data_IF_345433550627
#
_entry.id   IF_345433550627
#
_cell.length_a   1.000
_cell.length_b   1.000
_cell.length_c   1.000
_cell.angle_alpha   90.00
_cell.angle_beta   90.00
_cell.angle_gamma   90.00
#
_symmetry.space_group_name_H-M   'P 1'
#
loop_
_entity.id
_entity.type
_entity.pdbx_description
1 polymer ?
#
# COMPACT_ATOMS: atom_id res chain seq x y z
N UNK A 1 -42.49 18.97 -3.09
CA UNK A 1 -41.68 20.38 -4.20
C UNK A 1 -43.07 20.76 -4.42
N UNK A 2 -43.26 22.21 -3.75
CA UNK A 2 -44.17 23.26 -3.92
C UNK A 2 -43.42 24.03 -4.64
N UNK A 3 -43.68 24.25 -5.51
CA UNK A 3 -43.30 25.36 -6.56
C UNK A 3 -43.47 26.72 -6.43
N UNK A 4 -42.50 27.57 -5.94
CA UNK A 4 -42.60 28.99 -5.93
C UNK A 4 -42.77 29.27 -7.29
N UNK A 5 -44.18 29.61 -8.09
CA UNK A 5 -44.26 30.05 -9.21
C UNK A 5 -44.28 31.55 -8.80
N UNK A 6 -43.41 32.79 -9.40
CA UNK A 6 -43.04 33.73 -9.37
C UNK A 6 -44.52 35.02 -9.42
N UNK A 7 -44.67 35.40 -8.37
CA UNK A 7 -45.85 35.97 -8.71
C UNK A 7 -46.03 37.10 -9.04
N UNK A 8 -44.43 37.72 -9.59
CA UNK A 8 -44.23 38.61 -10.91
C UNK A 8 -45.05 38.26 -12.27
N UNK A 9 -44.65 36.98 -12.63
CA UNK A 9 -45.12 36.24 -13.80
C UNK A 9 -46.68 35.99 -13.65
N UNK A 10 -47.16 35.30 -12.17
CA UNK A 10 -48.80 35.65 -12.42
C UNK A 10 -49.26 36.64 -12.47
N UNK A 11 -49.16 38.13 -12.10
CA UNK A 11 -49.55 39.06 -12.27
C UNK A 11 -49.34 40.01 -13.52
N UNK A 12 -48.34 39.63 -14.60
CA UNK A 12 -48.25 39.98 -15.51
C UNK A 12 -48.82 39.30 -16.63
N UNK A 13 -49.24 38.38 -16.34
CA UNK A 13 -50.17 37.02 -17.07
C UNK A 13 -51.77 37.64 -17.06
N UNK A 14 -51.89 38.11 -15.78
CA UNK A 14 -53.52 38.66 -15.80
C UNK A 14 -53.54 39.71 -16.24
N UNK A 15 -52.56 40.84 -16.14
CA UNK A 15 -52.26 42.00 -17.05
C UNK A 15 -52.49 41.50 -18.26
N UNK A 16 -51.88 41.15 -18.94
CA UNK A 16 -52.04 40.41 -20.42
C UNK A 16 -53.22 39.91 -20.99
N UNK A 17 -54.49 39.43 -20.19
CA UNK A 17 -55.19 39.02 -20.45
C UNK A 17 -56.46 39.69 -20.15
N UNK A 18 -56.45 40.81 -19.39
CA UNK A 18 -57.28 41.83 -18.97
C UNK A 18 -57.07 42.82 -20.52
N UNK A 19 -55.60 42.96 -20.88
CA UNK A 19 -55.61 44.19 -22.07
C UNK A 19 -55.70 43.16 -23.39
N UNK A 20 -55.98 42.04 -23.41
CA UNK A 20 -56.34 41.44 -24.42
C UNK A 20 -58.06 41.36 -24.87
N UNK A 21 -58.51 41.90 -22.97
CA UNK A 21 -60.12 41.76 -23.44
C UNK A 21 -60.76 43.10 -23.53
N UNK A 22 -59.92 43.89 -22.97
CA UNK A 22 -60.38 45.13 -23.16
C UNK A 22 -59.88 46.06 -24.87
N UNK A 23 -59.18 45.98 -25.29
CA UNK A 23 -58.64 46.21 -26.77
C UNK A 23 -59.07 45.32 -27.68
N UNK A 24 -59.87 45.63 -28.42
CA UNK A 24 -60.61 45.26 -29.76
C UNK A 24 -59.13 44.98 -30.62
N UNK A 25 -58.38 44.04 -30.68
CA UNK A 25 -57.45 43.63 -31.74
C UNK A 25 -55.94 42.89 -30.83
N UNK A 26 -56.24 43.14 -29.64
CA UNK A 26 -55.31 42.87 -28.71
C UNK A 26 -54.62 41.04 -28.97
N UNK A 27 -54.05 40.57 -29.43
CA UNK A 27 -53.63 39.25 -29.97
C UNK A 27 -52.90 38.67 -28.46
N UNK A 28 -53.32 37.90 -27.48
CA UNK A 28 -52.47 37.04 -26.15
C UNK A 28 -51.25 36.65 -26.65
N UNK A 29 -50.11 37.18 -25.81
CA UNK A 29 -48.75 37.32 -26.20
C UNK A 29 -48.70 35.69 -25.54
N UNK A 30 -48.68 34.71 -26.69
CA UNK A 30 -47.95 33.26 -25.88
C UNK A 30 -46.22 33.24 -25.74
N UNK A 31 -46.19 33.70 -24.39
CA UNK A 31 -44.80 33.14 -24.32
C UNK A 31 -44.54 31.58 -24.41
N UNK A 32 -43.65 32.07 -25.31
CA UNK A 32 -43.58 30.37 -26.15
C UNK A 32 -43.15 29.29 -24.64
N UNK A 33 -44.34 28.79 -24.23
CA UNK A 33 -43.53 27.09 -23.60
C UNK A 33 -44.18 25.97 -24.73
N UNK A 34 -43.00 25.76 -25.46
CA UNK A 34 -42.86 24.66 -26.02
C UNK A 34 -44.04 23.70 -25.73
N UNK A 35 -44.30 22.97 -26.39
CA UNK A 35 -45.79 21.84 -26.23
C UNK A 35 -45.51 21.18 -24.81
N UNK A 36 -47.11 21.81 -24.64
CA UNK A 36 -47.50 21.36 -23.72
C UNK A 36 -48.91 21.11 -24.63
N UNK A 37 -49.79 20.62 -25.23
CA UNK A 37 -50.58 20.65 -25.87
C UNK A 37 -51.36 20.03 -24.67
N UNK A 38 -52.20 20.68 -23.93
CA UNK A 38 -53.12 20.68 -22.47
C UNK A 38 -54.30 20.11 -23.33
N UNK A 39 -54.40 19.18 -23.92
CA UNK A 39 -56.31 18.20 -24.50
C UNK A 39 -56.76 19.15 -23.52
N UNK A 40 -57.63 19.98 -24.00
CA UNK A 40 -58.90 20.56 -23.19
C UNK A 40 -59.61 19.36 -23.57
N UNK A 41 -59.81 18.67 -22.41
CA UNK A 41 -60.72 17.60 -22.32
C UNK A 41 -61.86 18.51 -21.92
N UNK A 42 -63.04 18.78 -22.93
CA UNK A 42 -64.27 19.42 -22.77
C UNK A 42 -65.42 18.15 -22.01
N UNK A 43 -64.72 17.85 -20.46
CA UNK A 43 -65.26 17.16 -19.57
C UNK A 43 -66.41 18.33 -18.87
N UNK A 44 -67.28 18.21 -18.59
CA UNK A 44 -68.55 18.82 -17.04
C UNK A 44 -67.62 18.88 -15.68
N UNK A 45 -67.04 19.93 -15.19
CA UNK A 45 -66.45 20.11 -13.52
C UNK A 45 -67.06 19.00 -13.20
N UNK A 46 -68.24 18.27 -12.93
CA UNK A 46 -68.80 17.20 -12.39
C UNK A 46 -67.81 15.80 -12.76
N UNK A 47 -67.75 15.51 -13.91
CA UNK A 47 -66.71 14.11 -14.37
C UNK A 47 -65.26 14.63 -14.22
N UNK A 48 -64.89 15.06 -13.65
CA UNK A 48 -63.27 15.74 -13.13
C UNK A 48 -63.60 15.72 -11.52
N UNK A 49 -64.38 16.63 -11.22
CA UNK A 49 -64.30 16.01 -9.78
C UNK A 49 -64.60 14.51 -9.41
N UNK A 50 -65.53 13.72 -9.90
CA UNK A 50 -65.75 12.32 -9.81
C UNK A 50 -64.25 11.56 -9.92
N UNK A 51 -63.64 11.81 -10.86
CA UNK A 51 -62.02 11.05 -11.25
C UNK A 51 -61.18 11.42 -10.26
N UNK A 52 -61.36 12.79 -9.66
CA UNK A 52 -60.32 12.98 -8.18
C UNK A 52 -60.99 12.23 -7.04
N UNK A 53 -62.30 12.20 -6.66
CA UNK A 53 -62.79 11.62 -5.73
C UNK A 53 -62.33 9.91 -5.76
N UNK A 54 -62.63 9.42 -6.75
CA UNK A 54 -62.25 7.93 -6.83
C UNK A 54 -60.76 8.17 -6.76
N UNK A 55 -59.77 8.70 -7.41
CA UNK A 55 -58.73 8.75 -7.08
C UNK A 55 -58.04 9.09 -5.63
N UNK A 56 -58.53 9.94 -4.74
CA UNK A 56 -58.76 10.25 -3.36
C UNK A 56 -58.86 9.03 -2.31
N UNK A 57 -59.66 8.22 -2.88
CA UNK A 57 -60.18 7.21 -2.43
C UNK A 57 -58.71 5.50 -2.49
N UNK A 58 -58.09 5.70 -3.66
CA UNK A 58 -56.84 4.62 -4.03
C UNK A 58 -55.82 5.84 -3.61
N UNK A 59 -55.77 6.90 -3.14
CA UNK A 59 -54.70 7.48 -2.62
C UNK A 59 -54.70 7.19 -0.65
N UNK A 60 -55.99 6.86 -0.34
CA UNK A 60 -56.19 6.81 1.20
C UNK A 60 -56.19 5.07 1.56
N UNK A 61 -56.20 4.14 0.30
CA UNK A 61 -55.88 3.04 0.54
C UNK A 61 -54.86 2.83 0.12
N UNK A 62 -53.89 3.52 -0.40
CA UNK A 62 -52.52 2.80 -0.14
C UNK A 62 -51.53 3.17 1.33
N UNK A 63 -50.90 2.07 1.37
CA UNK A 63 -49.98 2.29 2.56
C UNK A 63 -49.41 3.44 2.83
N UNK A 64 -49.94 4.59 3.11
CA UNK A 64 -48.70 5.35 3.47
C UNK A 64 -47.89 6.10 4.02
N UNK A 65 -47.95 4.80 5.71
CA UNK A 65 -46.83 4.61 6.21
C UNK A 65 -45.47 4.13 5.35
N UNK A 66 -45.78 2.89 4.48
CA UNK A 66 -44.36 2.25 4.18
C UNK A 66 -44.12 3.43 2.63
N UNK A 67 -45.16 4.22 2.47
CA UNK A 67 -44.25 5.05 1.47
C UNK A 67 -43.23 6.18 1.95
N UNK A 68 -43.97 6.54 3.47
CA UNK A 68 -43.27 8.02 3.93
C UNK A 68 -42.10 7.04 4.45
N UNK A 69 -42.05 5.76 4.77
CA UNK A 69 -40.70 4.86 5.78
C UNK A 69 -39.74 4.96 4.62
N UNK A 70 -40.27 4.53 3.48
CA UNK A 70 -39.26 4.14 2.08
C UNK A 70 -38.66 5.82 1.56
N UNK A 71 -39.60 6.38 1.68
CA UNK A 71 -38.95 8.40 1.48
C UNK A 71 -37.56 8.34 2.66
N UNK A 72 -38.29 8.11 3.93
CA UNK A 72 -37.13 8.26 4.91
C UNK A 72 -36.11 7.67 4.76
N UNK A 73 -35.90 6.38 4.11
CA UNK A 73 -34.64 5.72 3.85
C UNK A 73 -34.14 6.30 3.00
N UNK A 74 -34.58 7.01 1.67
CA UNK A 74 -33.83 7.56 0.96
C UNK A 74 -33.52 8.69 1.25
N UNK A 75 -33.91 9.49 1.80
CA UNK A 75 -33.07 10.82 2.49
C UNK A 75 -32.02 10.73 3.32
N UNK A 76 -32.53 9.43 4.02
CA UNK A 76 -30.94 9.00 5.10
C UNK A 76 -30.09 8.45 4.37
N UNK A 77 -30.19 7.51 3.57
CA UNK A 77 -29.22 7.43 2.17
C UNK A 77 -28.42 8.32 1.45
N UNK A 78 -29.22 9.52 0.95
CA UNK A 78 -28.43 10.67 0.38
C UNK A 78 -27.80 11.46 1.58
N UNK A 79 -28.32 11.56 2.40
CA UNK A 79 -27.54 12.39 3.65
C UNK A 79 -26.24 11.62 3.97
N UNK A 80 -26.04 10.32 4.18
CA UNK A 80 -25.37 9.59 4.40
C UNK A 80 -24.23 9.81 3.28
N UNK A 81 -24.24 10.03 1.97
CA UNK A 81 -23.64 10.26 0.75
C UNK A 81 -23.17 11.49 0.67
N UNK A 82 -24.04 11.91 1.06
CA UNK A 82 -23.65 13.35 1.27
C UNK A 82 -22.08 14.00 1.95
N UNK A 83 -22.38 13.03 3.13
CA UNK A 83 -21.60 13.59 4.69
C UNK A 83 -20.10 12.63 4.01
N UNK A 84 -20.32 11.68 3.14
CA UNK A 84 -19.18 10.85 2.94
C UNK A 84 -18.18 11.77 1.72
N UNK A 85 -18.89 12.37 0.78
CA UNK A 85 -18.60 13.56 -0.14
C UNK A 85 -17.67 14.54 0.18
N UNK A 86 -18.76 14.94 1.44
CA UNK A 86 -18.47 16.49 2.36
C UNK A 86 -17.09 15.77 2.96
N UNK A 87 -16.83 14.87 3.42
CA UNK A 87 -15.41 14.07 4.31
C UNK A 87 -14.18 13.93 3.18
N UNK A 88 -14.82 13.44 1.75
CA UNK A 88 -13.55 13.77 1.14
C UNK A 88 -13.22 14.48 0.41
N UNK A 89 -14.11 15.85 0.52
CA UNK A 89 -13.97 17.15 -0.02
C UNK A 89 -12.61 17.69 1.27
N UNK A 90 -13.21 17.63 2.87
CA UNK A 90 -12.43 18.32 3.26
C UNK A 90 -10.91 17.87 4.14
N UNK A 91 -10.98 16.20 3.00
CA UNK A 91 -9.76 15.31 3.25
C UNK A 91 -8.76 15.87 2.24
N UNK A 92 -9.43 15.85 0.87
CA UNK A 92 -8.29 16.25 -0.34
C UNK A 92 -7.98 18.01 0.24
N UNK A 93 -8.75 19.06 0.62
CA UNK A 93 -8.02 19.96 1.05
C UNK A 93 -6.89 19.86 1.86
N UNK A 94 -7.41 19.05 3.00
CA UNK A 94 -5.95 19.12 4.22
C UNK A 94 -5.00 18.23 3.41
N UNK A 95 -4.97 17.14 2.37
CA UNK A 95 -4.23 16.84 1.76
C UNK A 95 -3.33 18.00 0.66
N UNK A 96 -4.46 18.48 -0.18
CA UNK A 96 -3.97 19.93 -0.47
C UNK A 96 -2.76 21.09 0.34
N UNK A 97 -3.37 20.98 1.52
CA UNK A 97 -2.38 21.73 2.15
C UNK A 97 -1.42 21.50 2.74
N UNK A 98 -1.73 20.53 3.22
CA UNK A 98 -0.10 19.51 3.42
C UNK A 98 1.17 19.03 2.74
N UNK A 99 0.63 19.43 1.45
CA UNK A 99 1.55 19.21 0.20
C UNK A 99 2.49 20.55 0.08
N UNK A 100 1.49 21.72 -0.12
CA UNK A 100 1.85 22.89 -0.05
C UNK A 100 2.87 23.27 0.89
N UNK A 101 2.57 22.94 2.65
CA UNK A 101 3.58 23.26 3.62
C UNK A 101 4.77 22.32 3.32
N UNK A 102 4.62 20.81 2.84
CA UNK A 102 5.60 19.93 2.57
C UNK A 102 6.81 20.48 1.37
N UNK A 103 6.34 21.45 0.57
CA UNK A 103 7.30 22.07 -0.67
C UNK A 103 7.40 22.92 -0.44
N UNK A 104 7.33 24.29 0.66
CA UNK A 104 7.74 25.29 1.68
C UNK A 104 8.50 24.78 2.78
N UNK A 105 8.86 23.56 3.07
CA UNK A 105 9.26 23.70 4.18
C UNK A 105 8.33 23.72 5.59
N UNK A 106 7.29 24.59 5.27
CA UNK A 106 6.53 25.43 6.87
C UNK A 106 5.64 24.31 6.91
N UNK A 107 6.17 23.09 7.20
CA UNK A 107 5.65 21.69 7.74
C UNK A 107 5.18 22.30 9.22
N UNK A 108 3.82 22.54 9.79
CA UNK A 108 3.64 22.50 11.34
C UNK A 108 3.93 21.32 12.05
N UNK A 109 3.71 21.28 13.43
CA UNK A 109 4.39 20.15 14.17
C UNK A 109 3.07 18.97 14.45
N UNK A 110 1.80 19.40 14.20
CA UNK A 110 0.70 18.22 14.59
C UNK A 110 0.88 18.03 13.02
N UNK A 111 1.06 18.40 11.90
CA UNK A 111 0.83 17.96 10.36
C UNK A 111 2.34 16.70 10.66
N UNK A 112 3.79 17.43 11.09
CA UNK A 112 4.47 16.47 11.28
C UNK A 112 4.40 14.92 12.07
N UNK A 113 3.42 15.22 12.94
CA UNK A 113 3.13 13.95 13.91
C UNK A 113 1.83 12.99 12.98
N UNK A 114 0.82 13.97 12.59
CA UNK A 114 -0.42 13.60 11.41
C UNK A 114 0.97 12.51 10.55
N UNK A 115 1.94 13.16 9.30
CA UNK A 115 2.30 12.33 8.47
C UNK A 115 3.29 11.13 8.96
N UNK A 116 3.44 11.36 10.27
CA UNK A 116 4.78 9.97 10.86
C UNK A 116 3.73 9.05 11.39
N UNK A 117 2.21 9.23 12.09
CA UNK A 117 1.56 8.25 11.84
C UNK A 117 0.81 7.80 10.93
N UNK A 118 0.48 8.38 9.84
CA UNK A 118 0.21 7.59 8.30
C UNK A 118 1.43 6.85 7.78
N UNK A 119 2.34 7.40 8.39
CA UNK A 119 3.66 6.61 7.66
C UNK A 119 4.16 5.12 8.09
N UNK A 120 3.97 5.46 9.41
CA UNK A 120 4.37 4.56 10.21
C UNK A 120 3.10 3.23 10.33
N UNK A 121 1.46 3.55 9.90
CA UNK A 121 0.62 2.58 9.47
C UNK A 121 0.97 2.59 8.27
N UNK A 122 1.27 3.06 6.99
CA UNK A 122 1.28 2.90 5.58
C UNK A 122 2.41 1.75 5.26
N UNK A 123 3.85 1.24 6.92
CA UNK A 123 4.81 0.69 6.49
C UNK A 123 4.12 -0.22 7.03
N UNK A 124 3.73 -0.35 8.30
CA UNK A 124 3.01 -1.64 9.15
C UNK A 124 2.09 -2.51 8.10
N UNK A 125 1.11 -1.52 7.14
CA UNK A 125 0.54 -2.15 6.06
C UNK A 125 1.41 -3.33 4.85
N UNK A 126 2.34 -2.08 4.56
CA UNK A 126 3.23 -2.83 3.10
C UNK A 126 4.44 -4.17 3.98
N UNK A 127 4.22 -3.77 5.79
CA UNK A 127 5.31 -5.22 5.84
C UNK A 127 4.45 -6.25 6.24
N UNK A 128 2.58 -5.91 6.32
CA UNK A 128 2.29 -7.17 6.83
C UNK A 128 1.88 -8.25 5.30
N UNK A 129 2.29 -7.84 4.47
CA UNK A 129 2.37 -8.36 3.13
C UNK A 129 3.53 -9.48 3.03
N UNK A 130 5.02 -8.74 3.90
CA UNK A 130 5.90 -9.65 3.95
C UNK A 130 6.03 -10.97 5.13
N UNK A 131 6.73 -11.71 4.45
CA UNK A 131 6.82 -13.05 5.42
C UNK A 131 6.87 -12.44 7.20
N UNK A 132 6.81 -13.45 7.83
CA UNK A 132 7.21 -13.39 9.26
C UNK A 132 8.74 -13.33 9.85
N UNK A 133 9.01 -12.60 10.37
CA UNK A 133 10.48 -12.90 10.70
C UNK A 133 11.11 -14.36 10.54
N UNK A 134 10.54 -15.29 11.07
CA UNK A 134 11.00 -17.05 11.34
C UNK A 134 10.66 -17.28 9.96
N UNK A 135 9.99 -16.81 9.37
CA UNK A 135 9.67 -17.73 8.00
C UNK A 135 10.70 -16.97 6.94
N UNK A 136 10.84 -15.86 7.10
CA UNK A 136 11.91 -15.54 6.36
C UNK A 136 13.55 -15.99 6.30
N UNK A 137 13.58 -15.96 7.97
CA UNK A 137 14.95 -16.88 8.08
C UNK A 137 15.03 -17.98 7.27
N UNK A 138 14.20 -19.11 7.52
CA UNK A 138 13.69 -20.41 6.51
C UNK A 138 13.93 -20.14 5.78
N UNK A 139 13.18 -18.85 4.93
CA UNK A 139 13.11 -19.20 3.12
C UNK A 139 14.52 -18.30 3.12
N UNK A 140 15.51 -17.66 3.62
CA UNK A 140 16.84 -17.22 3.35
C UNK A 140 17.52 -18.23 3.84
N UNK A 141 17.37 -19.25 4.37
CA UNK A 141 18.54 -20.64 4.72
C UNK A 141 17.91 -21.44 3.53
N UNK A 142 16.94 -21.51 2.51
CA UNK A 142 16.81 -22.65 2.01
C UNK A 142 17.16 -21.63 0.36
N UNK A 143 17.16 -20.64 0.16
CA UNK A 143 17.85 -19.71 -0.63
C UNK A 143 19.56 -19.82 -0.81
N UNK A 144 19.42 -19.98 0.26
CA UNK A 144 21.49 -19.83 0.51
C UNK A 144 21.99 -21.02 0.32
N UNK A 145 20.99 -22.17 0.85
CA UNK A 145 21.14 -23.86 0.41
C UNK A 145 21.33 -24.01 -1.30
N UNK A 146 20.15 -23.42 -1.76
CA UNK A 146 19.98 -23.50 -3.61
C UNK A 146 21.42 -22.69 -4.13
N UNK A 147 21.47 -21.75 -3.65
CA UNK A 147 22.68 -20.82 -4.35
C UNK A 147 24.24 -21.30 -3.72
N UNK A 148 24.19 -22.38 -2.68
CA UNK A 148 25.26 -22.50 -2.58
C UNK A 148 25.73 -24.02 -3.58
N UNK A 149 24.27 -25.01 -3.49
CA UNK A 149 24.59 -25.46 -4.71
C UNK A 149 24.78 -25.70 -5.63
N UNK A 150 24.50 -24.53 -6.29
CA UNK A 150 24.71 -23.93 -7.43
C UNK A 150 25.86 -23.82 -7.77
N UNK A 151 26.58 -23.03 -6.80
CA UNK A 151 27.73 -22.01 -6.65
C UNK A 151 29.06 -23.61 -6.68
N UNK A 152 28.83 -24.52 -5.93
CA UNK A 152 29.62 -25.57 -5.62
C UNK A 152 29.48 -26.51 -6.52
N UNK A 153 28.60 -26.91 -7.65
CA UNK A 153 28.75 -27.18 -8.96
C UNK A 153 29.46 -26.59 -9.69
N UNK A 154 30.63 -25.32 -9.38
CA UNK A 154 31.35 -24.80 -10.18
C UNK A 154 32.79 -25.62 -9.61
N UNK A 155 33.56 -26.12 -10.38
CA UNK A 155 34.79 -27.16 -10.01
C UNK A 155 36.24 -26.25 -10.10
N UNK A 156 35.76 -25.03 -9.54
CA UNK A 156 36.99 -24.00 -8.99
C UNK A 156 37.35 -24.11 -7.46
N UNK A 157 36.42 -24.83 -6.71
CA UNK A 157 36.55 -25.20 -5.29
C UNK A 157 37.13 -26.24 -5.51
N UNK A 158 36.72 -27.34 -6.22
CA UNK A 158 37.45 -28.95 -5.92
C UNK A 158 39.51 -28.92 -7.29
N UNK A 159 39.35 -27.86 -7.24
CA UNK A 159 40.77 -27.14 -8.14
C UNK A 159 40.96 -27.15 -7.41
N UNK A 160 41.12 -25.85 -6.45
CA UNK A 160 42.32 -24.94 -5.43
C UNK A 160 42.12 -25.93 -4.55
N UNK A 161 41.31 -26.72 -4.14
CA UNK A 161 41.16 -27.67 -3.35
C UNK A 161 42.64 -28.94 -3.41
N UNK A 162 42.75 -29.16 -4.86
CA UNK A 162 43.51 -30.40 -5.04
C UNK A 162 45.05 -29.36 -5.17
N UNK A 163 44.91 -28.03 -5.55
CA UNK A 163 46.42 -27.33 -5.52
C UNK A 163 46.72 -27.46 -4.83
N UNK A 164 46.07 -26.70 -2.87
CA UNK A 164 46.96 -26.65 -1.77
C UNK A 164 47.21 -28.12 -1.09
N UNK A 165 46.36 -29.22 -1.70
CA UNK A 165 46.61 -30.48 -1.01
C UNK A 165 48.57 -30.74 -1.77
N UNK A 166 48.84 -30.64 -2.99
CA UNK A 166 49.68 -30.75 -3.71
C UNK A 166 51.31 -30.31 -2.92
N UNK A 167 50.72 -28.76 -2.43
CA UNK A 167 51.81 -28.19 -1.90
C UNK A 167 52.24 -28.58 -0.41
N UNK A 168 51.22 -28.99 0.14
CA UNK A 168 51.30 -29.83 1.42
C UNK A 168 51.96 -30.79 1.64
N UNK A 169 51.52 -31.33 0.50
CA UNK A 169 52.27 -32.87 0.33
C UNK A 169 54.26 -32.74 0.44
N UNK A 170 54.15 -31.59 -0.69
CA UNK A 170 55.91 -31.28 -0.98
C UNK A 170 56.49 -30.74 0.44
N UNK A 171 56.00 -29.90 1.37
CA UNK A 171 56.27 -29.48 2.50
C UNK A 171 56.76 -30.39 3.70
N UNK A 172 55.51 -31.51 3.76
CA UNK A 172 55.79 -32.71 4.60
C UNK A 172 57.11 -33.72 4.38
N UNK A 173 57.36 -33.84 3.25
CA UNK A 173 58.46 -34.96 2.41
C UNK A 173 59.74 -34.27 2.80
N UNK A 174 59.64 -32.57 2.91
CA UNK A 174 61.03 -32.12 2.79
C UNK A 174 61.11 -31.91 4.27
N UNK A 175 60.35 -31.67 5.12
CA UNK A 175 60.96 -31.76 6.35
C UNK A 175 61.10 -32.89 7.08
N UNK A 176 60.71 -34.54 6.89
CA UNK A 176 60.55 -35.28 7.35
C UNK A 176 62.25 -35.65 7.09
N UNK A 177 63.19 -35.04 5.82
CA UNK A 177 64.37 -35.62 5.61
C UNK A 177 65.72 -34.63 6.01
N UNK A 178 65.08 -33.69 6.97
CA UNK A 178 65.95 -32.92 7.77
C UNK A 178 65.95 -33.41 9.45
N UNK A 179 64.96 -34.47 9.91
CA UNK A 179 65.17 -35.52 11.00
C UNK A 179 65.81 -36.61 10.58
N UNK A 180 67.06 -36.93 11.01
CA UNK A 180 67.69 -38.48 10.77
C UNK A 180 67.32 -39.61 11.75
N UNK A 181 65.89 -40.04 11.77
CA UNK A 181 64.76 -40.65 12.40
C UNK A 181 65.33 -41.77 11.86
N UNK A 182 65.90 -43.21 12.44
CA UNK A 182 66.60 -44.71 11.99
C UNK A 182 65.18 -45.42 12.74
N UNK A 183 64.34 -45.71 11.58
CA UNK A 183 62.81 -46.43 12.22
C UNK A 183 63.42 -48.03 12.76
N UNK A 184 64.54 -48.06 12.92
CA UNK A 184 64.91 -49.52 13.77
C UNK A 184 65.42 -49.42 15.03
N UNK A 185 65.35 -48.03 15.41
CA UNK A 185 65.47 -47.74 16.99
C UNK A 185 64.61 -46.68 17.22
N UNK A 186 63.34 -46.58 17.63
CA UNK A 186 62.52 -45.53 17.51
C UNK A 186 62.94 -44.39 19.56
N UNK A 187 64.31 -45.09 19.79
CA UNK A 187 64.55 -44.99 21.68
C UNK A 187 65.60 -44.15 21.35
N UNK A 188 66.75 -44.13 19.83
CA UNK A 188 68.07 -43.25 19.82
C UNK A 188 67.59 -41.75 20.10
N UNK A 189 66.66 -41.02 19.64
CA UNK A 189 66.52 -39.69 19.60
C UNK A 189 65.96 -38.77 20.93
N UNK A 190 65.39 -39.72 21.87
CA UNK A 190 64.80 -39.34 22.88
C UNK A 190 65.60 -38.53 24.32
N UNK A 191 67.19 -38.20 23.75
CA UNK A 191 67.98 -38.34 24.84
C UNK A 191 69.56 -37.70 24.51
N UNK A 192 69.59 -37.83 23.34
CA UNK A 192 70.69 -37.51 22.80
C UNK A 192 70.95 -35.91 23.25
N UNK A 193 72.00 -34.99 23.20
CA UNK A 193 71.71 -33.35 23.54
C UNK A 193 72.74 -33.23 22.47
N UNK A 194 71.87 -32.10 21.92
CA UNK A 194 72.34 -31.30 21.07
C UNK A 194 73.51 -30.65 20.77
N UNK A 195 74.70 -31.47 20.39
CA UNK A 195 76.03 -31.14 20.24
C UNK A 195 76.34 -30.22 19.37
N UNK A 196 76.54 -29.15 19.46
CA UNK A 196 76.92 -28.14 18.89
C UNK A 196 78.65 -27.98 17.96
N UNK A 197 78.72 -27.19 17.12
CA UNK A 197 79.99 -27.62 16.19
C UNK A 197 81.51 -27.17 17.09
N UNK A 198 80.83 -26.31 18.37
CA UNK A 198 82.27 -25.88 19.04
C UNK A 198 82.08 -26.70 20.00
N UNK A 199 81.59 -27.67 20.45
CA UNK A 199 81.77 -28.75 21.79
C UNK A 199 82.69 -29.94 21.10
N UNK A 200 83.56 -29.72 20.12
CA UNK A 200 84.05 -30.99 19.52
C UNK A 200 85.81 -30.26 19.28
N UNK A 201 85.83 -29.31 19.30
CA UNK A 201 86.93 -28.64 19.75
C UNK A 201 87.57 -27.82 21.23
N UNK A 202 88.12 -28.86 22.13
CA UNK A 202 89.15 -28.78 22.78
C UNK A 202 89.46 -29.92 23.94
N UNK A 203 90.92 -30.50 23.68
CA UNK A 203 91.23 -31.13 24.78
C UNK A 203 91.13 -32.57 25.63
N UNK A 204 91.75 -33.55 24.80
CA UNK A 204 92.37 -34.39 25.71
C UNK A 204 93.31 -35.17 25.43
N UNK A 205 94.60 -35.14 25.32
CA UNK A 205 95.83 -34.90 25.24
C UNK A 205 96.93 -34.76 26.70
N UNK A 206 97.00 -35.63 27.27
CA UNK A 206 98.17 -35.62 28.50
C UNK A 206 97.25 -36.68 29.29
N UNK A 207 98.34 -37.04 29.00
CA UNK A 207 98.51 -39.02 29.90
C UNK A 207 99.51 -39.65 29.32
N UNK A 208 100.40 -39.92 29.14
CA UNK A 208 101.76 -41.48 28.79
C UNK A 208 102.85 -41.11 28.39
N UNK A 209 104.09 -41.06 29.52
CA UNK A 209 105.32 -41.31 29.69
C UNK A 209 105.90 -40.56 30.87
N UNK A 210 106.67 -41.61 31.48
CA UNK A 210 107.74 -41.85 32.63
C UNK A 210 107.71 -41.51 34.00
#
# INVERSE_FOLDING_TARGET
>A
MTSFVNSTEQATKSVNDLLSSLLPGATKLKINSNNIRSESTKGSKAKLIDRNLKKNIEIKERDVYKIKKKKKLIEQKEFKINKVKELKLEQNAKLSILKKHKSEGTLTKKEKKYLRAVSDQNINKAKSWDFDEDEKEELQNVQNEIMNFMKSNNNYDKHKRRRSKKKQFKEEISAKKQLNVDHRYPGLTPGLAPVGLSDEEDSSEEEKGF
#
